data_IF_299712274384
#
_entry.id   IF_299712274384
#
_cell.length_a   1.000
_cell.length_b   1.000
_cell.length_c   1.000
_cell.angle_alpha   90.00
_cell.angle_beta   90.00
_cell.angle_gamma   90.00
#
_symmetry.space_group_name_H-M   'P 1'
#
loop_
_entity.id
_entity.type
_entity.pdbx_description
1 polymer ?
#
# COMPACT_ATOMS: atom_id res chain seq x y z
N UNK A 1 9.69 -3.19 -1.26
CA UNK A 1 8.41 -4.16 -1.62
C UNK A 1 8.97 -5.51 -1.91
N UNK A 2 8.43 -6.20 -1.20
CA UNK A 2 8.36 -8.49 -0.79
C UNK A 2 7.11 -8.24 -2.14
N UNK A 3 7.81 -9.40 -3.04
CA UNK A 3 6.24 -9.62 -3.95
C UNK A 3 4.99 -10.42 -3.54
N UNK A 4 5.42 -10.72 -1.77
CA UNK A 4 4.80 -11.15 -1.00
C UNK A 4 3.21 -10.19 -0.95
N UNK A 5 3.98 -9.54 -0.23
CA UNK A 5 3.63 -7.89 0.33
C UNK A 5 2.49 -7.45 -0.54
N UNK A 6 2.86 -7.24 -2.30
CA UNK A 6 2.37 -7.12 -3.19
C UNK A 6 0.93 -7.29 -3.15
N UNK A 7 1.15 -9.05 -3.63
CA UNK A 7 0.39 -10.00 -3.60
C UNK A 7 -1.16 -10.08 -2.73
N UNK A 8 -0.67 -9.82 -1.38
CA UNK A 8 -2.12 -9.65 -0.05
C UNK A 8 -2.36 -8.25 -0.45
N UNK A 9 -1.95 -6.97 -0.80
CA UNK A 9 -2.66 -5.54 -1.03
C UNK A 9 -3.96 -6.06 -2.49
N UNK A 10 -3.01 -6.69 -3.57
CA UNK A 10 -3.90 -6.68 -4.87
C UNK A 10 -5.26 -7.76 -4.58
N UNK A 11 -4.90 -8.54 -3.62
CA UNK A 11 -6.22 -9.63 -2.79
C UNK A 11 -7.11 -8.69 -2.31
N UNK A 12 -6.67 -7.89 -1.10
CA UNK A 12 -7.67 -6.90 -0.83
C UNK A 12 -8.48 -5.91 -1.87
N UNK A 13 -7.66 -5.58 -2.80
CA UNK A 13 -8.03 -4.56 -3.72
C UNK A 13 -9.00 -5.24 -4.81
N UNK A 14 -9.32 -6.50 -5.01
CA UNK A 14 -9.88 -7.52 -5.61
C UNK A 14 -11.32 -7.69 -4.66
N UNK A 15 -11.27 -7.72 -3.51
CA UNK A 15 -12.11 -8.04 -2.76
C UNK A 15 -13.15 -6.78 -1.82
N UNK A 16 -12.25 -5.77 -1.93
CA UNK A 16 -13.41 -4.56 -1.46
C UNK A 16 -12.86 -3.78 -2.30
N UNK A 17 -14.32 -2.78 -2.32
CA UNK A 17 -14.90 -1.54 -3.40
C UNK A 17 -15.26 -0.46 -2.50
N UNK A 18 -13.65 -0.39 -1.91
CA UNK A 18 -14.30 0.92 -1.27
C UNK A 18 -12.99 2.09 -1.43
N UNK A 19 -13.17 3.45 -1.21
CA UNK A 19 -12.11 4.34 -1.71
C UNK A 19 -11.03 4.26 -1.19
N UNK A 20 -10.59 3.15 0.20
CA UNK A 20 -9.10 2.72 0.33
C UNK A 20 -9.11 1.95 -0.63
N UNK A 21 -9.33 1.13 -1.35
CA UNK A 21 -8.77 -0.54 -1.73
C UNK A 21 -8.63 0.06 -3.17
N UNK A 22 -8.90 1.69 -3.83
CA UNK A 22 -9.14 2.60 -4.97
C UNK A 22 -7.20 3.12 -4.98
N UNK A 23 -7.37 3.29 -3.38
CA UNK A 23 -6.40 4.70 -3.54
C UNK A 23 -5.13 3.52 -3.46
N UNK A 24 -4.93 2.37 -2.45
CA UNK A 24 -3.84 1.35 -2.38
C UNK A 24 -3.89 0.50 -3.90
N UNK A 25 -4.69 0.45 -4.35
CA UNK A 25 -4.65 -0.19 -6.03
C UNK A 25 -4.01 0.54 -7.00
N UNK A 26 -3.54 2.28 -6.87
CA UNK A 26 -2.83 3.06 -7.67
C UNK A 26 -1.59 3.07 -6.65
N UNK A 27 -1.31 2.88 -5.76
CA UNK A 27 0.12 2.78 -5.28
C UNK A 27 0.54 1.49 -5.04
N UNK A 28 0.04 0.56 -5.23
CA UNK A 28 0.42 -0.93 -5.52
C UNK A 28 1.02 -0.85 -6.88
N UNK A 29 0.20 -0.26 -7.96
CA UNK A 29 0.48 -0.16 -9.09
C UNK A 29 1.88 0.51 -9.01
N UNK A 30 2.11 1.66 -8.79
CA UNK A 30 3.90 1.98 -8.31
C UNK A 30 4.57 1.85 -8.28
N UNK A 31 4.41 0.58 -7.37
CA UNK A 31 5.12 -0.33 -6.48
C UNK A 31 5.98 -1.22 -7.77
N UNK A 32 5.36 -1.20 -9.13
CA UNK A 32 5.96 -2.11 -10.48
C UNK A 32 6.89 -1.14 -10.95
N UNK A 33 6.62 0.38 -10.80
CA UNK A 33 8.12 0.68 -11.07
C UNK A 33 8.93 1.38 -10.31
N UNK A 34 10.02 1.21 -10.38
CA UNK A 34 11.32 1.62 -9.86
C UNK A 34 11.41 3.14 -9.36
N UNK A 35 11.21 3.63 -10.15
CA UNK A 35 11.69 5.62 -10.60
C UNK A 35 10.29 6.48 -9.99
N UNK A 36 8.57 5.13 -9.57
CA UNK A 36 7.81 6.46 -8.94
C UNK A 36 7.95 6.41 -7.64
N UNK A 37 7.74 7.47 -7.61
CA UNK A 37 8.05 8.34 -6.15
C UNK A 37 6.53 8.25 -5.82
N UNK A 38 5.69 8.27 -4.34
CA UNK A 38 4.58 8.77 -3.92
C UNK A 38 4.40 9.84 -3.99
N UNK A 39 3.46 10.55 -3.60
CA UNK A 39 2.54 12.12 -3.32
C UNK A 39 3.07 12.25 -1.79
N UNK A 40 3.37 13.02 -1.01
CA UNK A 40 3.27 13.63 0.18
C UNK A 40 2.08 13.45 0.91
N UNK A 41 1.14 13.31 0.47
CA UNK A 41 -0.61 13.41 0.60
C UNK A 41 -0.76 11.83 0.61
N UNK A 42 -0.08 10.70 -0.26
CA UNK A 42 0.00 9.46 0.07
C UNK A 42 0.47 8.58 0.47
N UNK A 43 1.64 9.60 1.37
CA UNK A 43 2.39 8.85 2.48
C UNK A 43 1.63 9.07 3.38
N UNK A 44 1.07 10.67 3.76
CA UNK A 44 0.00 10.75 5.06
C UNK A 44 -1.63 9.73 4.85
N UNK A 45 -1.69 9.17 4.00
CA UNK A 45 -2.73 8.40 3.56
C UNK A 45 -2.37 6.91 4.00
N UNK A 46 -1.25 6.53 3.58
CA UNK A 46 -0.47 4.94 4.11
C UNK A 46 -0.03 4.81 4.97
N UNK A 47 0.54 6.04 6.25
CA UNK A 47 0.17 6.09 7.29
C UNK A 47 -0.98 5.98 8.41
N UNK A 48 -1.83 6.83 7.85
CA UNK A 48 -3.53 6.15 8.41
C UNK A 48 -3.65 5.03 8.12
N UNK A 49 -3.67 4.31 7.22
CA UNK A 49 -4.24 2.88 6.18
C UNK A 49 -3.72 1.85 7.38
N UNK A 50 -2.19 2.16 7.24
CA UNK A 50 -1.52 1.41 7.96
C UNK A 50 -1.80 0.90 9.90
N UNK A 51 -1.90 2.82 10.47
CA UNK A 51 -2.59 2.45 11.92
C UNK A 51 -4.13 2.25 12.22
N UNK A 52 -5.18 2.21 11.12
CA UNK A 52 -6.40 1.92 10.74
C UNK A 52 -6.59 0.37 10.78
N UNK A 53 -5.39 -0.41 10.14
CA UNK A 53 -5.33 -2.20 9.88
C UNK A 53 -5.34 -2.80 11.03
N UNK A 54 -6.31 -3.06 11.01
CA UNK A 54 -6.50 -4.57 12.18
C UNK A 54 -6.21 -5.71 11.49
N UNK A 55 -5.83 -6.54 10.13
CA UNK A 55 -5.44 -7.37 10.30
C UNK A 55 -3.75 -7.36 9.98
N UNK A 56 -2.93 -8.14 10.31
CA UNK A 56 -1.62 -8.24 10.96
C UNK A 56 -0.83 -8.60 9.44
N UNK A 57 -1.43 -8.93 8.39
CA UNK A 57 -0.60 -9.70 7.06
C UNK A 57 -0.79 -8.27 6.44
N UNK A 58 -1.81 -7.69 6.31
CA UNK A 58 -2.09 -6.51 5.58
C UNK A 58 -1.21 -5.67 5.91
N UNK A 59 -1.49 -4.82 6.87
CA UNK A 59 -0.51 -4.31 8.08
C UNK A 59 0.91 -3.83 7.67
N UNK A 60 1.33 -5.37 7.87
CA UNK A 60 3.08 -5.39 7.30
C UNK A 60 3.05 -5.25 5.68
N UNK A 61 2.23 -5.62 4.99
CA UNK A 61 2.10 -5.55 3.60
C UNK A 61 2.32 -3.70 3.19
N UNK A 62 0.83 -3.45 3.84
CA UNK A 62 1.12 -1.98 3.85
C UNK A 62 2.30 -1.04 4.07
N UNK A 63 3.30 -1.46 4.99
CA UNK A 63 4.78 -0.78 5.75
C UNK A 63 5.69 -1.17 4.43
N UNK A 64 5.49 -2.70 4.37
CA UNK A 64 6.31 -2.93 3.22
C UNK A 64 6.44 -1.90 2.21
N UNK A 65 5.18 -1.49 1.72
CA UNK A 65 4.72 -0.68 0.47
C UNK A 65 4.92 1.11 1.01
N UNK A 66 5.07 1.03 2.04
CA UNK A 66 5.31 2.56 2.54
C UNK A 66 7.12 2.85 2.44
N UNK A 67 7.82 1.83 2.96
CA UNK A 67 8.75 2.31 3.10
C UNK A 67 9.50 1.61 1.64
N UNK A 68 8.69 0.89 0.36
CA UNK A 68 9.76 0.75 -0.88
C UNK A 68 9.05 2.76 -1.19
N UNK A 69 8.28 2.96 -1.36
CA UNK A 69 7.66 4.01 -1.81
C UNK A 69 8.33 5.44 -1.27
N UNK A 70 8.52 5.80 0.29
CA UNK A 70 8.69 6.48 0.74
C UNK A 70 10.57 6.25 1.43
N UNK A 71 10.86 5.77 1.85
CA UNK A 71 12.28 4.72 2.16
C UNK A 71 12.69 5.63 3.24
N UNK A 72 11.74 5.72 4.17
CA UNK A 72 12.22 7.07 5.08
C UNK A 72 13.35 5.64 6.27
#
# INVERSE_FOLDING_TARGET
>A
MQEYSRILIEEYCMTHNSAKSRRLQKLVKLSYDMYAEGSESDAIFLEKAIDQETNEELREALQDLDDFLFGY
#
